data_IF_803659003561
#
_entry.id   IF_803659003561
#
_cell.length_a   1.000
_cell.length_b   1.000
_cell.length_c   1.000
_cell.angle_alpha   90.00
_cell.angle_beta   90.00
_cell.angle_gamma   90.00
#
_symmetry.space_group_name_H-M   'P 1'
#
loop_
_entity.id
_entity.type
_entity.pdbx_description
1 polymer ?
#
# COMPACT_ATOMS: atom_id res chain seq x y z
N UNK A 1 9.23 7.51 23.12
CA UNK A 1 9.86 8.70 24.58
C UNK A 1 9.37 8.05 25.69
N UNK A 2 10.15 7.65 26.52
CA UNK A 2 10.06 6.94 27.83
C UNK A 2 8.66 7.61 28.58
N UNK A 3 7.93 8.53 28.45
CA UNK A 3 7.19 9.35 28.92
C UNK A 3 5.52 8.78 28.50
N UNK A 4 5.34 8.85 27.41
CA UNK A 4 4.41 7.61 26.61
C UNK A 4 4.30 6.06 27.03
N UNK A 5 5.26 5.46 27.55
CA UNK A 5 5.47 4.16 27.65
C UNK A 5 4.46 3.26 28.65
N UNK A 6 4.29 4.06 29.45
CA UNK A 6 3.32 4.31 30.98
C UNK A 6 1.97 4.75 30.75
N UNK A 7 1.32 5.16 29.84
CA UNK A 7 0.09 5.73 29.71
C UNK A 7 -0.42 4.09 29.12
N UNK A 8 -1.82 4.02 29.73
CA UNK A 8 -3.01 2.71 30.04
C UNK A 8 -3.59 2.85 28.48
N UNK A 9 -3.07 4.05 27.85
CA UNK A 9 -4.17 4.24 26.56
C UNK A 9 -2.63 3.71 25.65
N UNK A 10 -1.97 3.53 25.50
CA UNK A 10 -1.04 2.52 24.92
C UNK A 10 -0.85 0.96 24.21
N UNK A 11 -1.13 0.78 25.73
CA UNK A 11 -1.74 -0.84 26.11
C UNK A 11 -3.22 -0.74 25.53
N UNK A 12 -4.11 -0.32 25.42
CA UNK A 12 -5.36 -0.15 24.68
C UNK A 12 -4.89 -0.20 23.03
N UNK A 13 -4.66 0.91 22.80
CA UNK A 13 -4.21 1.03 21.16
C UNK A 13 -3.60 -0.19 20.47
N UNK A 14 -2.14 -0.44 21.64
CA UNK A 14 -1.95 -2.27 21.00
C UNK A 14 -2.73 -3.45 20.83
N UNK A 15 -3.62 -3.41 21.75
CA UNK A 15 -4.40 -4.70 22.20
C UNK A 15 -5.58 -4.40 20.75
N UNK A 16 -5.89 -3.39 20.39
CA UNK A 16 -7.11 -3.47 19.26
C UNK A 16 -5.99 -3.52 18.26
N UNK A 17 -4.89 -2.98 17.91
CA UNK A 17 -4.03 -2.92 16.75
C UNK A 17 -4.27 -4.60 16.45
N UNK A 18 -3.45 -5.37 17.65
CA UNK A 18 -3.23 -6.95 17.72
C UNK A 18 -4.56 -7.23 17.11
N UNK A 19 -5.30 -7.15 17.53
CA UNK A 19 -7.00 -7.75 16.91
C UNK A 19 -7.10 -7.46 15.88
N UNK A 20 -6.99 -6.60 15.03
CA UNK A 20 -7.57 -6.19 14.03
C UNK A 20 -6.29 -6.97 13.09
N UNK A 21 -5.01 -7.29 13.18
CA UNK A 21 -4.14 -7.46 12.92
C UNK A 21 -4.26 -9.05 12.92
N UNK A 22 -4.85 -10.38 13.65
CA UNK A 22 -5.47 -11.33 13.63
C UNK A 22 -6.62 -11.12 12.98
N UNK A 23 -7.39 -10.55 12.61
CA UNK A 23 -8.68 -10.32 11.98
C UNK A 23 -8.22 -10.48 10.23
N UNK A 24 -7.39 -9.90 10.49
CA UNK A 24 -6.84 -9.55 8.54
C UNK A 24 -5.91 -11.04 8.13
N UNK A 25 -5.28 -11.66 9.05
CA UNK A 25 -4.44 -12.73 8.95
C UNK A 25 -5.34 -13.52 8.79
N UNK A 26 -6.74 -13.95 9.68
CA UNK A 26 -7.45 -15.05 9.65
C UNK A 26 -8.23 -14.87 8.41
N UNK A 27 -8.73 -13.34 7.58
CA UNK A 27 -9.33 -13.50 6.82
C UNK A 27 -8.46 -13.98 5.51
N UNK A 28 -7.56 -13.83 5.62
CA UNK A 28 -6.36 -13.80 4.30
C UNK A 28 -6.44 -15.67 4.25
N UNK A 29 -5.63 -16.43 5.30
CA UNK A 29 -6.12 -17.23 5.73
C UNK A 29 -6.84 -18.45 5.22
N UNK A 30 -8.49 -17.79 5.40
CA UNK A 30 -9.98 -18.42 5.07
C UNK A 30 -9.55 -17.73 3.68
N UNK A 31 -9.56 -17.03 3.32
CA UNK A 31 -9.48 -16.70 1.36
C UNK A 31 -8.50 -17.89 0.68
N UNK A 32 -7.40 -17.96 1.26
CA UNK A 32 -6.48 -18.71 0.58
C UNK A 32 -7.07 -20.50 0.38
N UNK A 33 -7.16 -20.66 1.71
CA UNK A 33 -8.00 -21.93 1.62
C UNK A 33 -9.06 -22.14 1.28
N UNK A 34 -9.94 -21.22 1.04
CA UNK A 34 -11.13 -21.41 -0.21
C UNK A 34 -10.95 -21.38 -1.76
N UNK A 35 -9.63 -20.96 -1.85
CA UNK A 35 -9.20 -21.03 -3.25
C UNK A 35 -8.49 -22.26 -3.65
N UNK A 36 -7.47 -22.72 -2.30
CA UNK A 36 -7.07 -24.22 -2.54
C UNK A 36 -8.41 -25.39 -2.13
N UNK A 37 -9.51 -24.88 -1.53
CA UNK A 37 -10.31 -26.25 -1.45
C UNK A 37 -10.51 -26.16 -3.02
N UNK A 38 -11.05 -25.25 -3.55
CA UNK A 38 -11.44 -24.81 -5.00
C UNK A 38 -10.60 -25.45 -6.17
N UNK A 39 -9.61 -25.25 -5.95
CA UNK A 39 -8.53 -26.01 -6.47
C UNK A 39 -8.52 -28.05 -6.86
N UNK A 40 -8.36 -28.15 -5.58
CA UNK A 40 -9.05 -29.99 -5.54
C UNK A 40 -10.54 -30.26 -6.01
N UNK A 41 -11.23 -29.71 -5.94
CA UNK A 41 -12.44 -29.82 -6.03
C UNK A 41 -12.10 -29.99 -7.79
N UNK A 42 -11.65 -29.22 -8.04
CA UNK A 42 -11.84 -28.67 -10.02
C UNK A 42 -10.66 -30.01 -10.67
N UNK A 43 -9.30 -30.28 -9.53
CA UNK A 43 -8.65 -31.62 -9.99
C UNK A 43 -9.55 -32.59 -9.51
N UNK A 44 -10.04 -33.20 -8.83
CA UNK A 44 -11.62 -34.18 -9.00
C UNK A 44 -12.06 -34.45 -10.05
N UNK A 45 -12.62 -33.49 -10.22
CA UNK A 45 -13.34 -33.38 -11.11
C UNK A 45 -12.90 -33.37 -12.58
N UNK A 46 -11.76 -33.17 -12.82
CA UNK A 46 -11.10 -33.18 -13.85
C UNK A 46 -10.34 -34.81 -13.60
N UNK A 47 -10.05 -35.39 -12.90
CA UNK A 47 -9.69 -36.75 -13.02
C UNK A 47 -11.06 -37.66 -12.99
N UNK A 48 -12.17 -37.26 -12.87
CA UNK A 48 -13.38 -37.61 -13.29
C UNK A 48 -13.93 -38.00 -14.50
N UNK A 49 -13.45 -36.27 -15.10
CA UNK A 49 -13.68 -36.56 -16.61
C UNK A 49 -12.97 -37.33 -17.58
N UNK A 50 -11.59 -37.37 -16.96
CA UNK A 50 -10.34 -38.40 -17.74
C UNK A 50 -11.03 -39.86 -17.29
N UNK A 51 -11.62 -40.24 -16.27
CA UNK A 51 -12.05 -41.75 -16.56
C UNK A 51 -13.62 -41.96 -17.47
N UNK A 52 -14.47 -41.01 -17.35
CA UNK A 52 -15.06 -40.75 -18.68
C UNK A 52 -15.12 -40.75 -19.64
N UNK A 53 -14.18 -40.00 -20.46
CA UNK A 53 -13.15 -40.02 -21.48
C UNK A 53 -12.48 -41.48 -21.60
N UNK A 54 -11.96 -42.09 -20.84
CA UNK A 54 -11.15 -43.35 -21.12
C UNK A 54 -12.58 -44.73 -21.20
N UNK A 55 -13.64 -44.72 -20.51
CA UNK A 55 -14.54 -45.21 -20.69
C UNK A 55 -15.39 -45.10 -22.14
N UNK A 56 -15.43 -43.74 -22.59
CA UNK A 56 -16.06 -43.10 -23.87
C UNK A 56 -15.31 -43.64 -24.47
N UNK A 57 -13.43 -43.81 -25.22
CA UNK A 57 -12.88 -44.56 -25.86
C UNK A 57 -13.03 -45.93 -25.83
N UNK A 58 -13.34 -46.21 -24.85
CA UNK A 58 -13.67 -48.44 -24.72
C UNK A 58 -14.92 -48.38 -25.81
N UNK A 59 -16.33 -47.44 -25.58
CA UNK A 59 -17.21 -47.78 -26.38
C UNK A 59 -17.31 -47.72 -27.94
N UNK A 60 -16.45 -46.30 -28.25
CA UNK A 60 -16.00 -45.94 -29.56
C UNK A 60 -15.10 -47.45 -30.15
N UNK A 61 -14.21 -47.68 -29.26
CA UNK A 61 -13.65 -48.66 -30.15
C UNK A 61 -14.87 -50.06 -30.40
N UNK A 62 -15.16 -50.16 -29.51
CA UNK A 62 -15.84 -51.87 -29.84
C UNK A 62 -16.91 -51.25 -30.47
N UNK A 63 -17.38 -50.20 -31.01
CA UNK A 63 -18.52 -49.40 -31.52
C UNK A 63 -17.92 -49.94 -33.15
N UNK A 64 -16.71 -49.18 -33.15
CA UNK A 64 -15.81 -49.27 -34.47
C UNK A 64 -15.78 -50.98 -34.84
N UNK A 65 -15.31 -51.66 -34.24
CA UNK A 65 -14.92 -53.30 -34.29
C UNK A 65 -16.76 -53.59 -35.11
N UNK A 66 -17.68 -53.33 -34.21
CA UNK A 66 -19.00 -53.75 -34.75
C UNK A 66 -19.35 -53.39 -35.64
N UNK A 67 -18.74 -52.21 -36.56
CA UNK A 67 -19.27 -51.34 -37.79
C UNK A 67 -18.40 -51.78 -38.83
N UNK A 68 -17.13 -52.74 -38.66
CA UNK A 68 -16.30 -53.43 -39.08
C UNK A 68 -17.18 -54.47 -39.31
N UNK A 69 -17.62 -55.20 -38.96
CA UNK A 69 -17.99 -55.93 -38.59
C UNK A 69 -19.19 -56.30 -39.70
N UNK A 70 -20.02 -55.42 -39.49
CA UNK A 70 -21.66 -55.16 -39.81
C UNK A 70 -20.83 -54.77 -41.52
N UNK A 71 -19.82 -54.20 -41.84
CA UNK A 71 -19.12 -53.31 -42.72
C UNK A 71 -19.19 -54.76 -44.15
N UNK A 72 -18.52 -55.47 -43.52
CA UNK A 72 -18.37 -56.73 -44.21
C UNK A 72 -19.07 -57.73 -44.63
N UNK A 73 -20.24 -57.44 -43.95
CA UNK A 73 -21.51 -58.06 -44.62
C UNK A 73 -22.67 -57.66 -45.22
N UNK A 74 -22.40 -56.28 -44.81
CA UNK A 74 -23.47 -55.62 -45.82
C UNK A 74 -22.86 -55.41 -47.51
N UNK A 75 -21.25 -55.50 -47.74
CA UNK A 75 -20.86 -55.70 -48.61
C UNK A 75 -21.04 -57.10 -49.39
N UNK A 76 -21.00 -58.19 -48.64
CA UNK A 76 -21.90 -59.52 -49.13
C UNK A 76 -23.51 -59.29 -49.50
N UNK A 77 -23.92 -58.02 -49.31
CA UNK A 77 -25.67 -58.06 -49.16
C UNK A 77 -26.48 -58.30 -48.31
N UNK A 78 -25.77 -58.89 -47.45
CA UNK A 78 -26.72 -59.54 -46.27
C UNK A 78 -26.92 -58.57 -45.45
N UNK A 79 -26.84 -57.32 -44.96
CA UNK A 79 -27.07 -56.47 -43.89
C UNK A 79 -27.96 -54.85 -44.91
N UNK A 80 -29.12 -54.66 -44.00
CA UNK A 80 -29.33 -53.25 -44.59
C UNK A 80 -28.56 -52.04 -44.12
N UNK A 81 -28.04 -51.02 -45.32
CA UNK A 81 -27.11 -49.94 -45.15
C UNK A 81 -27.96 -49.38 -44.00
N UNK A 82 -29.09 -49.11 -43.61
CA UNK A 82 -29.94 -48.50 -42.58
C UNK A 82 -28.69 -48.89 -41.26
N UNK A 83 -28.50 -50.11 -40.91
CA UNK A 83 -27.70 -50.77 -39.46
C UNK A 83 -25.70 -49.69 -39.73
N UNK A 84 -25.33 -50.26 -40.79
CA UNK A 84 -23.83 -49.50 -40.97
C UNK A 84 -23.94 -47.46 -40.54
N UNK A 85 -24.75 -47.03 -41.37
CA UNK A 85 -25.38 -45.31 -41.29
C UNK A 85 -25.53 -45.23 -39.67
N UNK A 86 -26.64 -46.35 -38.88
CA UNK A 86 -26.77 -45.87 -37.81
C UNK A 86 -25.48 -46.25 -36.61
N UNK A 87 -25.03 -47.03 -36.94
CA UNK A 87 -23.46 -47.35 -36.05
C UNK A 87 -22.47 -46.55 -36.12
N UNK A 88 -22.40 -45.91 -37.87
CA UNK A 88 -21.78 -44.52 -37.65
C UNK A 88 -22.24 -43.67 -37.24
N UNK A 89 -23.25 -43.16 -37.10
CA UNK A 89 -23.84 -42.06 -36.30
C UNK A 89 -23.38 -42.19 -35.12
N UNK A 90 -23.85 -43.44 -34.09
CA UNK A 90 -23.58 -43.84 -32.83
C UNK A 90 -22.12 -43.57 -32.85
N UNK A 91 -21.32 -43.98 -33.62
CA UNK A 91 -19.40 -43.66 -33.06
C UNK A 91 -19.31 -41.86 -33.26
N UNK A 92 -20.30 -41.19 -34.24
CA UNK A 92 -19.94 -39.79 -34.75
C UNK A 92 -20.23 -38.70 -33.12
N UNK A 93 -21.70 -39.47 -32.47
CA UNK A 93 -22.22 -38.98 -30.79
C UNK A 93 -21.50 -39.37 -30.16
N UNK A 94 -20.65 -40.66 -29.81
CA UNK A 94 -20.03 -40.63 -28.69
C UNK A 94 -18.15 -40.16 -29.12
N UNK A 95 -17.83 -39.74 -29.88
CA UNK A 95 -16.45 -38.98 -30.03
C UNK A 95 -17.21 -37.49 -30.51
N UNK A 96 -18.17 -37.09 -30.31
CA UNK A 96 -18.44 -35.80 -30.22
C UNK A 96 -18.19 -35.74 -28.32
N UNK A 97 -19.23 -36.52 -27.30
CA UNK A 97 -19.17 -36.26 -26.42
C UNK A 97 -18.07 -36.36 -25.44
N UNK A 98 -16.51 -37.07 -26.34
CA UNK A 98 -15.04 -37.10 -25.56
C UNK A 98 -15.07 -35.88 -25.75
N UNK A 99 -14.87 -34.97 -27.05
CA UNK A 99 -14.34 -34.05 -27.26
C UNK A 99 -15.17 -32.73 -26.23
N UNK A 100 -16.81 -33.00 -25.81
CA UNK A 100 -17.55 -32.34 -24.96
C UNK A 100 -16.49 -32.21 -23.26
N UNK A 101 -16.31 -33.18 -23.18
CA UNK A 101 -15.21 -33.90 -22.33
C UNK A 101 -14.26 -33.21 -22.05
N UNK A 102 -13.14 -32.81 -23.03
CA UNK A 102 -11.62 -32.65 -23.05
C UNK A 102 -11.79 -31.09 -23.08
N UNK A 103 -13.20 -30.32 -23.45
CA UNK A 103 -13.41 -28.49 -23.45
C UNK A 103 -13.52 -28.32 -22.17
N UNK A 104 -14.70 -29.36 -21.10
CA UNK A 104 -15.39 -28.94 -20.12
C UNK A 104 -13.30 -29.31 -19.04
N UNK A 105 -12.36 -30.27 -19.23
CA UNK A 105 -11.15 -30.43 -18.81
C UNK A 105 -10.71 -29.08 -19.15
N UNK A 106 -10.44 -28.75 -20.04
CA UNK A 106 -9.62 -27.02 -20.40
C UNK A 106 -10.43 -26.18 -19.41
N UNK A 107 -11.75 -26.61 -19.43
CA UNK A 107 -12.08 -24.92 -19.16
C UNK A 107 -12.13 -25.05 -17.47
N UNK A 108 -11.95 -26.71 -16.89
CA UNK A 108 -11.52 -26.70 -15.23
C UNK A 108 -10.15 -26.68 -15.15
N UNK A 109 -8.82 -26.65 -16.28
CA UNK A 109 -7.71 -26.39 -15.82
C UNK A 109 -7.51 -25.02 -15.94
N UNK A 110 -8.44 -23.74 -17.19
CA UNK A 110 -8.09 -22.69 -16.86
C UNK A 110 -9.00 -21.48 -15.45
N UNK A 111 -10.05 -22.64 -14.96
CA UNK A 111 -10.43 -22.28 -13.69
C UNK A 111 -9.46 -22.30 -12.33
N UNK A 112 -8.36 -23.49 -12.99
CA UNK A 112 -7.49 -23.51 -11.67
C UNK A 112 -6.18 -22.82 -11.87
N UNK A 113 -6.27 -22.38 -13.02
CA UNK A 113 -5.06 -21.01 -13.22
C UNK A 113 -5.33 -19.50 -12.74
N UNK A 114 -6.77 -19.72 -12.67
CA UNK A 114 -6.99 -17.92 -12.50
C UNK A 114 -7.39 -18.45 -10.80
N UNK A 115 -7.74 -19.36 -10.26
CA UNK A 115 -7.61 -19.36 -8.91
C UNK A 115 -6.28 -19.16 -8.15
N UNK A 116 -5.42 -20.16 -8.82
CA UNK A 116 -3.76 -19.78 -8.72
C UNK A 116 -3.37 -18.25 -8.61
N UNK A 117 -3.56 -17.54 -10.24
CA UNK A 117 -3.67 -16.47 -9.63
C UNK A 117 -4.28 -15.05 -9.12
N UNK A 118 -5.53 -15.32 -8.24
CA UNK A 118 -6.04 -14.49 -7.58
C UNK A 118 -5.76 -15.17 -6.02
N UNK A 119 -4.88 -16.31 -5.98
CA UNK A 119 -4.14 -16.41 -4.46
C UNK A 119 -3.29 -15.37 -4.63
N UNK A 120 -2.24 -15.23 -5.43
CA UNK A 120 -0.79 -14.93 -5.74
C UNK A 120 -1.09 -13.35 -5.63
N UNK A 121 -2.62 -12.52 -6.23
CA UNK A 121 -2.97 -11.32 -6.24
C UNK A 121 -3.94 -10.82 -5.10
N UNK A 122 -3.86 -12.06 -4.30
CA UNK A 122 -4.30 -11.68 -2.75
C UNK A 122 -3.04 -11.34 -2.12
N UNK A 123 -2.26 -12.28 -2.52
CA UNK A 123 -1.26 -11.86 -1.14
C UNK A 123 -0.05 -10.73 -1.73
N UNK A 124 -0.30 -10.49 -2.96
CA UNK A 124 0.54 -9.18 -3.49
C UNK A 124 0.10 -7.93 -2.94
N UNK A 125 -1.60 -8.00 -3.06
CA UNK A 125 -2.55 -6.77 -2.36
C UNK A 125 -2.17 -6.87 -1.34
N UNK A 126 -2.39 -7.66 -0.35
CA UNK A 126 -2.11 -7.35 1.12
C UNK A 126 -0.70 -6.71 1.45
N UNK A 127 0.56 -7.41 0.55
CA UNK A 127 1.50 -7.00 1.53
C UNK A 127 1.84 -5.41 0.73
N UNK A 128 1.08 -4.98 -0.79
CA UNK A 128 1.07 -3.37 -0.55
C UNK A 128 0.71 -2.64 -0.14
N UNK A 129 -0.79 -2.90 0.12
CA UNK A 129 -1.28 -2.35 1.09
C UNK A 129 -0.66 -1.87 2.67
N UNK A 130 0.10 -3.30 3.41
CA UNK A 130 1.00 -3.44 4.59
C UNK A 130 2.05 -2.26 4.32
N UNK A 131 2.48 -2.45 2.94
CA UNK A 131 3.76 -1.36 3.28
C UNK A 131 3.23 -0.29 2.82
N UNK A 132 2.07 0.40 1.99
CA UNK A 132 1.52 1.19 2.07
C UNK A 132 1.27 2.08 3.05
N UNK A 133 0.61 1.57 4.26
CA UNK A 133 -0.15 1.63 5.52
C UNK A 133 0.95 1.96 6.00
N UNK A 134 2.06 1.15 6.69
CA UNK A 134 3.21 1.28 7.18
C UNK A 134 4.37 2.61 6.52
N UNK A 135 3.92 2.87 5.54
CA UNK A 135 4.79 4.40 4.84
C UNK A 135 4.10 5.73 5.80
N UNK A 136 2.43 5.62 5.58
CA UNK A 136 1.39 6.53 6.12
C UNK A 136 1.74 6.84 7.06
N UNK A 137 1.82 5.50 8.16
CA UNK A 137 2.45 5.84 9.57
C UNK A 137 3.77 6.73 10.08
N UNK A 138 4.46 6.04 9.29
CA UNK A 138 5.76 6.60 9.36
C UNK A 138 6.16 7.88 9.60
N UNK A 139 5.18 8.46 8.16
CA UNK A 139 4.97 10.05 8.08
C UNK A 139 4.45 10.40 9.14
N UNK A 140 3.18 9.98 8.82
CA UNK A 140 1.88 10.54 10.53
C UNK A 140 3.29 10.66 11.84
N UNK A 141 4.22 9.82 11.52
CA UNK A 141 4.53 9.65 13.37
C UNK A 141 6.04 10.53 13.06
N UNK A 142 6.68 10.90 11.69
CA UNK A 142 7.28 11.90 12.01
C UNK A 142 7.26 13.09 11.68
N UNK A 143 5.44 13.89 10.87
CA UNK A 143 5.02 14.88 11.33
C UNK A 143 4.59 15.66 12.59
N UNK A 144 4.14 13.91 13.54
CA UNK A 144 4.21 14.70 14.93
C UNK A 144 5.11 14.76 15.75
N UNK A 145 5.83 13.85 15.62
CA UNK A 145 7.50 14.10 16.41
C UNK A 145 7.57 15.36 16.14
N UNK A 146 7.79 16.14 14.76
CA UNK A 146 7.79 17.21 14.27
C UNK A 146 7.19 18.48 15.11
N UNK A 147 5.83 18.21 15.18
CA UNK A 147 4.77 19.23 16.18
C UNK A 147 5.12 19.06 16.99
N UNK A 148 5.42 18.12 18.04
CA UNK A 148 5.97 18.21 19.37
C UNK A 148 7.16 18.64 19.76
N UNK A 149 8.00 18.42 19.12
CA UNK A 149 9.40 19.23 18.99
C UNK A 149 9.01 20.82 19.16
N UNK A 150 8.46 21.04 17.46
CA UNK A 150 8.26 22.74 17.43
C UNK A 150 7.39 23.39 18.52
N UNK A 151 6.53 22.64 19.21
CA UNK A 151 5.61 23.33 20.57
C UNK A 151 6.49 23.28 22.08
N UNK A 152 7.75 21.92 21.92
CA UNK A 152 8.22 22.38 23.24
C UNK A 152 9.52 23.58 23.19
N UNK A 153 9.72 23.49 22.21
CA UNK A 153 10.67 24.59 21.92
C UNK A 153 9.96 25.85 21.74
N UNK A 154 8.75 26.30 21.17
CA UNK A 154 7.75 27.66 21.48
C UNK A 154 7.59 27.34 23.02
N UNK A 155 7.59 26.48 23.81
CA UNK A 155 7.17 26.54 25.46
C UNK A 155 8.30 26.71 25.94
N UNK A 156 9.77 26.12 25.37
CA UNK A 156 11.13 26.86 26.23
C UNK A 156 11.57 28.59 25.70
N UNK A 157 11.09 28.22 24.52
CA UNK A 157 11.22 30.32 23.70
C UNK A 157 10.49 31.43 24.94
N UNK A 158 9.23 30.94 25.14
CA UNK A 158 8.39 31.44 25.93
C UNK A 158 8.82 31.34 27.49
N UNK A 159 9.20 30.58 28.23
CA UNK A 159 9.74 29.98 29.68
C UNK A 159 10.92 30.57 29.67
N UNK A 160 11.84 30.86 29.36
CA UNK A 160 12.90 31.15 29.06
C UNK A 160 12.79 33.09 28.63
N UNK A 161 12.29 33.36 28.92
CA UNK A 161 11.92 35.09 28.97
C UNK A 161 12.79 35.80 28.03
N UNK A 162 13.09 35.65 27.03
CA UNK A 162 13.18 37.11 26.23
C UNK A 162 13.51 38.00 26.44
N UNK A 163 14.63 38.28 27.13
CA UNK A 163 15.18 39.06 27.72
C UNK A 163 14.60 41.05 27.12
N UNK A 164 14.46 41.20 25.29
CA UNK A 164 13.94 42.08 25.12
C UNK A 164 12.20 42.38 25.51
N UNK A 165 11.66 40.90 26.10
CA UNK A 165 10.10 40.99 26.43
C UNK A 165 10.29 41.29 28.09
N UNK A 166 11.31 40.92 28.47
CA UNK A 166 11.56 41.42 29.92
C UNK A 166 11.94 42.75 30.12
N UNK A 167 12.69 43.47 29.31
CA UNK A 167 12.82 44.98 29.29
C UNK A 167 11.37 45.99 29.17
N UNK A 168 10.78 45.46 28.57
CA UNK A 168 9.18 45.28 28.24
C UNK A 168 7.88 45.65 29.49
N UNK A 169 8.78 44.37 30.08
CA UNK A 169 7.73 44.02 31.37
C UNK A 169 7.69 44.90 32.94
N UNK A 170 9.22 45.02 32.44
CA UNK A 170 9.91 46.27 33.71
C UNK A 170 9.51 47.66 33.33
N UNK A 171 8.78 48.09 32.34
CA UNK A 171 8.63 49.33 31.87
C UNK A 171 9.82 50.19 31.76
N UNK A 172 11.19 49.70 31.60
CA UNK A 172 11.65 50.28 31.11
C UNK A 172 12.26 50.94 29.45
N UNK A 173 11.43 51.88 29.07
CA UNK A 173 12.13 52.66 27.67
C UNK A 173 13.14 52.26 27.20
N UNK A 174 14.02 51.48 26.40
CA UNK A 174 15.24 51.74 26.20
C UNK A 174 15.66 52.91 25.60
N UNK A 175 16.39 53.26 26.36
CA UNK A 175 17.27 54.51 26.91
C UNK A 175 18.61 54.60 25.31
N UNK A 176 18.21 55.11 24.24
CA UNK A 176 18.93 54.96 22.90
C UNK A 176 19.79 56.38 23.18
N UNK A 177 21.07 56.15 22.50
CA UNK A 177 22.09 56.88 22.29
C UNK A 177 22.28 57.51 20.93
N UNK A 178 22.46 58.95 21.15
CA UNK A 178 22.71 59.33 19.56
C UNK A 178 24.09 59.88 19.59
N UNK A 179 25.31 59.44 18.59
CA UNK A 179 26.39 59.72 18.04
C UNK A 179 26.69 60.37 16.95
N UNK A 180 26.53 61.62 16.49
CA UNK A 180 27.48 62.05 15.25
C UNK A 180 29.14 62.15 15.12
N UNK A 181 28.91 61.32 14.01
CA UNK A 181 30.81 61.51 13.00
C UNK A 181 31.31 62.00 12.27
N UNK A 182 31.44 62.85 12.47
CA UNK A 182 32.02 63.85 11.88
C UNK A 182 33.22 64.22 11.51
N UNK A 183 33.67 64.49 10.15
CA UNK A 183 35.24 64.22 9.91
C UNK A 183 35.25 65.95 9.95
N UNK A 184 36.23 66.14 10.78
CA UNK A 184 37.10 67.70 11.33
C UNK A 184 38.61 67.73 11.06
N UNK A 185 39.06 68.30 10.15
CA UNK A 185 40.50 68.07 9.64
C UNK A 185 40.99 66.78 8.96
N UNK A 186 40.35 66.19 8.16
CA UNK A 186 40.69 64.82 8.09
C UNK A 186 40.17 63.75 8.59
N UNK A 187 40.38 63.87 10.28
CA UNK A 187 40.50 62.97 11.43
C UNK A 187 38.64 62.58 11.43
N UNK A 188 38.32 61.19 11.95
CA UNK A 188 36.94 61.02 11.86
C UNK A 188 36.98 61.57 13.53
N UNK A 189 35.92 62.20 14.21
CA UNK A 189 35.10 62.35 15.56
C UNK A 189 34.39 62.06 15.43
N UNK A 190 33.74 61.28 16.85
CA UNK A 190 32.43 60.84 17.45
C UNK A 190 32.09 61.89 18.36
N UNK A 191 30.93 62.52 18.22
CA UNK A 191 30.48 63.89 18.98
C UNK A 191 29.08 63.58 19.74
N UNK A 192 29.21 63.27 20.69
CA UNK A 192 27.92 62.92 21.28
C UNK A 192 26.50 64.23 21.06
N UNK A 193 25.84 63.53 20.52
CA UNK A 193 24.32 64.15 19.91
C UNK A 193 23.00 64.38 20.66
N UNK A 194 22.71 65.83 20.96
CA UNK A 194 21.55 66.00 21.05
C UNK A 194 20.34 66.42 20.26
N UNK A 195 19.07 66.51 20.67
CA UNK A 195 17.88 67.49 19.61
C UNK A 195 18.03 68.68 18.81
N UNK A 196 19.46 69.51 19.98
CA UNK A 196 19.40 70.76 19.10
C UNK A 196 20.76 70.43 18.51
N UNK A 197 21.63 69.65 18.21
CA UNK A 197 23.28 69.79 17.89
C UNK A 197 22.60 69.67 15.88
N UNK A 198 23.41 70.68 15.50
CA UNK A 198 23.10 71.15 14.15
C UNK A 198 23.63 69.93 13.37
N UNK A 199 22.40 69.26 12.00
CA UNK A 199 23.98 68.35 11.68
C UNK A 199 24.67 69.10 10.17
N UNK A 200 25.36 68.88 9.57
CA UNK A 200 26.31 69.18 8.30
C UNK A 200 25.89 68.11 7.29
N UNK A 201 26.52 68.63 5.98
CA UNK A 201 26.32 67.71 4.97
C UNK A 201 27.51 66.88 5.09
N UNK A 202 27.56 65.74 5.20
CA UNK A 202 28.77 64.52 5.39
C UNK A 202 28.41 63.93 6.76
N UNK A 203 27.93 63.98 7.84
CA UNK A 203 27.56 63.50 8.68
C UNK A 203 26.95 62.11 8.80
N UNK A 204 27.47 61.23 9.92
CA UNK A 204 26.81 59.89 9.79
C UNK A 204 26.08 59.75 11.54
N UNK A 205 25.34 59.58 11.31
CA UNK A 205 24.57 59.18 13.03
C UNK A 205 24.80 57.86 13.07
N UNK A 206 25.05 57.46 14.27
CA UNK A 206 25.28 56.48 14.90
C UNK A 206 24.01 56.22 16.30
N UNK A 207 23.55 55.43 15.74
CA UNK A 207 22.44 55.21 17.09
C UNK A 207 23.03 53.51 17.68
N UNK A 208 22.65 54.03 19.12
CA UNK A 208 23.31 52.61 20.08
C UNK A 208 22.32 52.49 21.07
N UNK A 209 21.86 51.71 21.46
CA UNK A 209 21.30 50.98 22.43
C UNK A 209 22.08 51.54 23.59
N UNK A 210 21.79 52.36 24.31
CA UNK A 210 22.67 52.80 26.18
C UNK A 210 23.37 51.58 26.58
N UNK A 211 24.49 51.38 26.91
CA UNK A 211 24.66 50.25 27.78
C UNK A 211 23.94 50.61 29.44
N UNK A 212 23.39 49.86 29.96
CA UNK A 212 22.47 50.06 31.71
C UNK A 212 24.34 50.57 32.62
N UNK A 213 24.04 51.27 33.10
CA UNK A 213 25.40 51.60 33.91
C UNK A 213 24.51 50.46 35.25
N UNK A 214 25.62 49.48 35.38
CA UNK A 214 25.51 48.42 36.50
C UNK A 214 25.91 49.44 37.68
N UNK A 215 24.87 49.24 38.65
CA UNK A 215 24.51 49.59 39.79
C UNK A 215 24.62 48.21 40.56
#
# INVERSE_FOLDING_TARGET
>A
PKEVANDPKVASVVADEMAILTADQKKLKLRLQALDDLKKLLQSEIDSLQKKIVNQQRQVDLAKEQLSGIGSLAQKGLVVNTRVLTSQQTIADLEGQILDYDTAILTAKQSISKANQDAIDLENTQNASLAADRQQVEADLSATMLKMNMQTGLMAEAMSGNPALQRYRDGEEPTMSFALVRVVDGKTSEIAASEDTPVLPGDVIKVKLAPMASQ
#
